data_IF_507091412249
#
_entry.id   IF_507091412249
#
_cell.length_a   1.000
_cell.length_b   1.000
_cell.length_c   1.000
_cell.angle_alpha   90.00
_cell.angle_beta   90.00
_cell.angle_gamma   90.00
#
_symmetry.space_group_name_H-M   'P 1'
#
loop_
_entity.id
_entity.type
_entity.pdbx_description
1 polymer ?
#
# COMPACT_ATOMS: atom_id res chain seq x y z
N UNK A 1 -39.29 34.63 -38.76
CA UNK A 1 -38.22 33.16 -37.96
C UNK A 1 -36.54 33.39 -38.08
N UNK A 2 -36.45 33.26 -36.50
CA UNK A 2 -34.64 32.65 -36.85
C UNK A 2 -33.72 33.44 -37.41
N UNK A 3 -32.64 34.08 -36.41
CA UNK A 3 -32.15 33.44 -34.71
C UNK A 3 -31.41 34.61 -34.61
N UNK A 4 -31.26 34.58 -32.99
CA UNK A 4 -29.92 35.15 -32.67
C UNK A 4 -28.72 34.13 -32.38
N UNK A 5 -27.62 34.35 -33.24
CA UNK A 5 -27.08 33.49 -32.56
C UNK A 5 -26.11 33.91 -31.45
N UNK A 6 -26.27 33.47 -30.46
CA UNK A 6 -25.26 33.79 -28.87
C UNK A 6 -24.74 32.00 -29.01
N UNK A 7 -23.41 31.48 -29.18
CA UNK A 7 -22.59 30.94 -28.63
C UNK A 7 -21.62 31.50 -28.03
N UNK A 8 -21.64 31.54 -26.47
CA UNK A 8 -21.18 30.63 -25.62
C UNK A 8 -19.97 30.33 -26.04
N UNK A 9 -18.84 30.74 -24.87
CA UNK A 9 -17.61 30.39 -24.64
C UNK A 9 -17.30 29.13 -23.56
N UNK A 10 -16.51 28.15 -24.84
CA UNK A 10 -16.64 27.07 -23.62
C UNK A 10 -15.04 27.13 -23.61
N UNK A 11 -14.53 27.47 -22.48
CA UNK A 11 -13.33 26.87 -21.51
C UNK A 11 -13.46 25.92 -21.62
N UNK A 12 -12.58 25.11 -22.19
CA UNK A 12 -11.94 23.81 -22.25
C UNK A 12 -10.96 23.74 -20.65
N UNK A 13 -11.38 23.74 -19.70
CA UNK A 13 -10.53 23.78 -19.27
C UNK A 13 -10.20 22.73 -18.96
N UNK A 14 -8.89 21.90 -18.92
CA UNK A 14 -8.34 20.67 -18.80
C UNK A 14 -7.94 19.86 -17.66
N UNK A 15 -9.16 19.40 -16.81
CA UNK A 15 -9.24 18.92 -15.84
C UNK A 15 -8.10 18.35 -15.63
N UNK A 16 -6.91 17.98 -14.96
CA UNK A 16 -6.04 17.23 -14.76
C UNK A 16 -6.31 15.91 -14.07
N UNK A 17 -6.44 14.61 -14.99
CA UNK A 17 -7.13 13.21 -14.52
C UNK A 17 -6.06 12.80 -13.20
N UNK A 18 -6.05 13.44 -12.05
CA UNK A 18 -5.25 12.99 -10.66
C UNK A 18 -5.42 11.95 -11.00
N UNK A 19 -3.82 10.77 -10.72
CA UNK A 19 -4.32 9.47 -10.71
C UNK A 19 -4.17 9.03 -9.51
N UNK A 20 -5.25 7.88 -9.48
CA UNK A 20 -6.01 7.48 -8.15
C UNK A 20 -4.58 6.87 -7.17
N UNK A 21 -4.91 7.50 -5.88
CA UNK A 21 -4.07 7.47 -4.81
C UNK A 21 -4.76 6.57 -4.07
N UNK A 22 -4.13 5.24 -4.37
CA UNK A 22 -4.81 3.90 -3.78
C UNK A 22 -4.33 3.40 -2.38
N UNK A 23 -3.63 4.20 -2.01
CA UNK A 23 -3.26 4.34 -0.66
C UNK A 23 -4.57 5.53 0.64
N UNK A 24 -4.51 6.76 -0.21
CA UNK A 24 -5.43 7.18 0.32
C UNK A 24 -6.58 7.00 0.13
N UNK A 25 -7.28 6.22 -0.94
CA UNK A 25 -8.27 5.71 -0.72
C UNK A 25 -8.68 4.33 -0.23
N UNK A 26 -7.35 3.88 -0.09
CA UNK A 26 -7.79 2.26 1.30
C UNK A 26 -8.08 3.14 2.67
N UNK A 27 -7.01 3.53 2.58
CA UNK A 27 -6.80 4.54 4.22
C UNK A 27 -8.28 4.99 4.31
N UNK A 28 -8.69 5.68 4.05
CA UNK A 28 -10.33 6.46 4.04
C UNK A 28 -11.19 5.26 4.02
N UNK A 29 -11.20 4.43 3.35
CA UNK A 29 -12.15 3.34 3.74
C UNK A 29 -11.77 2.69 4.71
N UNK A 30 -10.50 2.48 5.63
CA UNK A 30 -10.76 1.73 7.04
C UNK A 30 -10.91 3.17 8.16
N UNK A 31 -11.37 4.42 7.82
CA UNK A 31 -10.93 5.21 8.32
C UNK A 31 -9.84 6.02 8.89
N UNK A 32 -9.10 5.24 8.84
CA UNK A 32 -7.46 6.29 8.70
C UNK A 32 -7.36 7.36 8.28
N UNK A 33 -6.07 7.92 8.66
CA UNK A 33 -5.43 9.22 8.41
C UNK A 33 -4.37 8.95 7.97
N UNK A 34 -3.71 10.14 6.72
CA UNK A 34 -2.99 10.00 6.23
C UNK A 34 -1.88 10.89 6.78
N UNK A 35 -0.78 10.25 7.09
CA UNK A 35 0.70 10.91 7.94
C UNK A 35 2.04 10.64 7.02
N UNK A 36 2.65 12.14 6.43
CA UNK A 36 3.97 11.86 6.43
C UNK A 36 5.00 11.53 7.22
N UNK A 37 4.52 11.46 8.40
CA UNK A 37 5.62 10.87 9.33
C UNK A 37 5.21 10.08 10.15
N UNK A 38 5.55 8.83 10.29
CA UNK A 38 5.46 8.35 11.75
C UNK A 38 5.95 8.05 12.59
N UNK A 39 6.39 7.58 13.67
CA UNK A 39 6.93 6.91 15.01
C UNK A 39 6.74 5.28 14.54
N UNK A 40 7.74 4.68 14.76
CA UNK A 40 7.60 3.35 14.84
C UNK A 40 7.00 2.58 16.51
N UNK A 41 5.94 2.24 16.51
CA UNK A 41 5.59 2.02 18.01
C UNK A 41 6.73 1.45 18.85
N UNK A 42 7.02 0.40 18.10
CA UNK A 42 8.35 -0.80 18.71
C UNK A 42 9.57 -0.03 18.95
N UNK A 43 10.41 0.48 17.87
CA UNK A 43 11.62 0.78 17.34
C UNK A 43 12.06 2.23 17.78
N UNK A 44 10.90 2.99 17.80
CA UNK A 44 10.75 4.63 18.22
C UNK A 44 11.62 5.13 16.73
N UNK A 45 11.71 4.59 15.28
CA UNK A 45 12.25 5.07 14.08
C UNK A 45 11.20 5.62 13.55
N UNK A 46 12.08 6.94 13.36
CA UNK A 46 10.83 8.07 12.76
C UNK A 46 10.90 7.63 11.30
N UNK A 47 9.94 7.70 10.78
CA UNK A 47 10.16 7.34 9.02
C UNK A 47 9.43 8.43 8.57
N UNK A 48 9.99 9.50 7.48
CA UNK A 48 9.81 10.48 6.59
C UNK A 48 8.47 9.90 5.18
N UNK A 49 7.70 9.26 5.63
CA UNK A 49 7.01 8.47 4.39
C UNK A 49 5.40 8.63 4.67
N UNK A 50 4.46 8.31 3.99
CA UNK A 50 3.34 8.61 3.82
C UNK A 50 3.20 7.01 4.34
N UNK A 51 2.07 7.25 5.39
CA UNK A 51 1.45 5.86 5.74
C UNK A 51 -0.03 6.52 6.76
N UNK A 52 -0.92 5.54 5.84
CA UNK A 52 -1.87 5.55 6.38
C UNK A 52 -2.21 4.80 7.76
N UNK A 53 -2.84 5.64 8.92
CA UNK A 53 -2.52 5.40 9.99
C UNK A 53 -4.04 5.20 10.74
N UNK A 54 -4.59 4.14 11.20
CA UNK A 54 -6.33 3.85 11.92
C UNK A 54 -5.91 3.43 13.11
N UNK A 55 -7.09 4.11 13.76
CA UNK A 55 -6.79 4.33 15.66
C UNK A 55 -7.80 2.91 15.66
N UNK A 56 -7.22 1.94 17.01
CA UNK A 56 -7.59 0.73 17.37
C UNK A 56 -7.66 0.83 18.75
N UNK A 57 -8.82 0.53 19.54
CA UNK A 57 -8.79 0.26 20.85
C UNK A 57 -7.38 -0.06 21.71
N UNK A 58 -7.22 -1.00 20.98
CA UNK A 58 -5.98 -2.20 21.56
C UNK A 58 -4.74 -1.69 20.98
N UNK A 59 -4.46 -0.81 20.07
CA UNK A 59 -3.49 0.29 19.56
C UNK A 59 -3.36 0.65 18.05
N UNK A 60 -2.12 1.36 17.15
CA UNK A 60 -2.29 1.30 15.96
C UNK A 60 -2.18 0.57 14.75
N UNK A 61 -2.81 0.58 14.04
CA UNK A 61 -2.94 -0.24 12.76
C UNK A 61 -2.10 0.88 11.89
N UNK A 62 -1.40 0.67 11.11
CA UNK A 62 -0.56 1.58 9.91
C UNK A 62 -0.01 0.52 8.39
N UNK A 63 0.39 1.19 7.84
CA UNK A 63 0.43 0.80 6.33
C UNK A 63 1.09 1.85 5.81
N UNK A 64 1.83 1.68 4.06
CA UNK A 64 2.16 2.80 3.36
C UNK A 64 1.90 1.64 2.02
N UNK A 65 1.98 0.51 2.05
CA UNK A 65 1.73 -0.06 0.70
C UNK A 65 2.54 -0.36 -0.20
N UNK A 66 2.60 0.11 -1.34
CA UNK A 66 3.66 0.29 -2.34
C UNK A 66 4.39 1.46 -2.18
N UNK A 67 4.29 2.24 -1.23
CA UNK A 67 5.19 3.73 -1.23
C UNK A 67 6.31 3.53 -1.60
N UNK A 68 7.34 4.11 -2.74
CA UNK A 68 8.52 4.05 -3.60
C UNK A 68 8.25 2.97 -4.38
N UNK A 69 7.56 2.00 -5.11
CA UNK A 69 7.00 1.48 -5.73
C UNK A 69 6.98 2.43 -7.60
N UNK A 70 8.34 2.33 -8.31
CA UNK A 70 8.12 2.68 -9.36
C UNK A 70 7.16 2.65 -10.32
N UNK A 71 6.46 3.09 -11.26
CA UNK A 71 5.26 3.00 -12.40
C UNK A 71 4.36 2.56 -12.02
N UNK A 72 3.81 1.82 -12.90
CA UNK A 72 2.21 1.41 -13.33
C UNK A 72 2.04 0.03 -11.80
N UNK A 73 3.07 -0.71 -11.67
CA UNK A 73 3.67 -1.75 -10.41
C UNK A 73 3.12 -1.66 -9.34
N UNK A 74 3.01 -0.11 -8.78
CA UNK A 74 2.76 0.62 -7.77
C UNK A 74 1.50 0.39 -6.90
N UNK A 75 0.35 0.82 -8.32
CA UNK A 75 -1.42 0.47 -8.55
C UNK A 75 -1.83 -1.33 -8.44
N UNK A 76 -0.92 -1.91 -9.62
CA UNK A 76 -1.01 -3.11 -9.61
C UNK A 76 -0.40 -4.17 -8.31
N UNK A 77 0.58 -3.97 -7.75
CA UNK A 77 0.66 -4.81 -6.54
C UNK A 77 -0.09 -4.21 -5.20
N UNK A 78 -0.56 -3.16 -5.20
CA UNK A 78 -1.10 -2.20 -3.94
C UNK A 78 -1.33 -3.10 -3.03
N UNK A 79 -2.75 -4.26 -2.88
CA UNK A 79 -2.85 -5.03 -2.44
C UNK A 79 -2.36 -5.67 -2.11
N UNK A 80 -1.11 -6.36 -3.12
CA UNK A 80 0.30 -7.56 -2.56
C UNK A 80 0.95 -6.75 -1.31
N UNK A 81 1.21 -5.58 -1.30
CA UNK A 81 1.81 -4.70 -0.51
C UNK A 81 1.61 -4.70 0.92
N UNK A 82 -0.24 -3.95 0.71
CA UNK A 82 -0.74 -3.98 1.93
C UNK A 82 -0.89 -5.01 2.73
N UNK A 83 -0.78 -5.89 2.14
CA UNK A 83 -1.21 -7.09 2.89
C UNK A 83 0.08 -7.70 3.61
N UNK A 84 1.42 -7.69 2.64
CA UNK A 84 2.97 -7.91 3.61
C UNK A 84 3.19 -6.60 4.67
N UNK A 85 2.75 -5.34 4.58
CA UNK A 85 2.63 -4.88 6.03
C UNK A 85 1.76 -5.37 7.22
N UNK A 86 0.74 -5.62 6.60
CA UNK A 86 -0.32 -6.64 7.47
C UNK A 86 0.26 -7.51 8.50
N UNK A 87 1.59 -8.40 7.12
CA UNK A 87 2.00 -9.34 7.60
C UNK A 87 3.14 -8.91 8.72
N UNK A 88 3.93 -8.00 8.33
CA UNK A 88 5.03 -7.90 9.30
C UNK A 88 4.57 -6.85 10.23
N UNK A 89 3.32 -6.51 10.85
CA UNK A 89 3.06 -5.85 11.91
C UNK A 89 2.29 -6.86 12.64
N UNK A 90 1.78 -7.38 12.27
CA UNK A 90 0.70 -8.36 13.28
C UNK A 90 1.75 -10.03 13.46
N UNK A 91 1.90 -10.41 12.68
CA UNK A 91 2.75 -12.24 12.59
C UNK A 91 4.13 -12.28 14.01
N UNK A 92 4.58 -11.05 14.02
CA UNK A 92 5.86 -11.65 15.09
C UNK A 92 5.22 -11.77 16.37
N UNK A 93 3.59 -10.93 16.86
CA UNK A 93 3.26 -10.93 17.99
C UNK A 93 2.19 -12.09 18.19
N UNK A 94 2.16 -12.50 17.07
CA UNK A 94 0.23 -13.65 17.08
C UNK A 94 0.83 -14.77 16.39
N UNK A 95 2.25 -14.86 15.68
CA UNK A 95 2.13 -16.36 15.35
C UNK A 95 3.47 -16.87 15.57
N UNK A 96 4.09 -17.47 15.27
CA UNK A 96 6.02 -17.96 14.70
C UNK A 96 6.19 -17.78 13.40
N UNK A 97 5.38 -16.70 12.42
CA UNK A 97 6.05 -16.09 10.84
C UNK A 97 7.07 -15.40 11.30
N UNK A 98 8.25 -15.58 10.36
CA UNK A 98 9.37 -14.88 10.12
C UNK A 98 8.97 -13.77 9.30
N UNK A 99 9.78 -12.68 9.22
CA UNK A 99 10.44 -11.85 8.09
C UNK A 99 10.03 -12.55 7.07
N UNK A 100 10.63 -13.62 6.58
CA UNK A 100 10.88 -14.68 5.61
C UNK A 100 10.31 -15.42 4.70
N UNK A 101 9.07 -15.53 6.06
CA UNK A 101 7.51 -16.42 5.77
C UNK A 101 6.46 -15.10 5.08
N UNK A 102 6.36 -13.93 5.79
CA UNK A 102 5.99 -13.10 5.02
C UNK A 102 6.73 -12.47 3.74
N UNK A 103 7.82 -12.35 3.52
CA UNK A 103 8.16 -12.01 1.99
C UNK A 103 8.27 -13.29 1.06
N UNK A 104 8.56 -14.31 1.32
CA UNK A 104 7.39 -15.52 0.69
C UNK A 104 6.17 -15.31 0.23
N UNK A 105 4.83 -15.22 1.37
CA UNK A 105 3.76 -14.83 0.69
C UNK A 105 3.81 -13.80 0.16
N UNK A 106 4.30 -12.73 0.29
CA UNK A 106 4.06 -11.19 -0.30
C UNK A 106 4.47 -11.84 -2.13
N UNK A 107 5.39 -12.08 -2.56
CA UNK A 107 6.24 -12.61 -3.59
C UNK A 107 4.70 -13.62 -4.09
N UNK A 108 3.71 -14.86 -3.86
CA UNK A 108 3.29 -15.49 -4.01
C UNK A 108 1.76 -14.81 -4.51
N UNK A 109 1.22 -13.34 -3.62
CA UNK A 109 0.36 -12.77 -3.70
C UNK A 109 1.05 -11.90 -4.89
N UNK A 110 1.86 -11.34 -5.07
CA UNK A 110 2.16 -10.88 -6.38
C UNK A 110 1.74 -11.66 -7.84
N UNK A 111 2.32 -13.06 -7.45
CA UNK A 111 2.03 -14.06 -8.77
C UNK A 111 0.80 -13.89 -8.95
N UNK A 112 -0.01 -14.27 -8.15
CA UNK A 112 -1.24 -14.14 -8.10
C UNK A 112 -1.98 -13.02 -8.84
N UNK A 113 -1.59 -11.78 -8.37
CA UNK A 113 -2.04 -10.61 -9.16
C UNK A 113 -1.81 -10.76 -10.71
N UNK A 114 0.05 -11.05 -11.05
CA UNK A 114 0.12 -11.38 -11.98
C UNK A 114 -1.07 -12.28 -13.09
N UNK A 115 -1.24 -13.50 -12.32
CA UNK A 115 -1.91 -14.40 -13.51
C UNK A 115 -3.27 -13.95 -12.92
N UNK A 116 -3.81 -13.15 -12.25
CA UNK A 116 -5.53 -12.51 -12.49
C UNK A 116 -5.46 -11.75 -13.39
N UNK A 117 -4.30 -10.39 -13.76
CA UNK A 117 -4.29 -9.64 -14.89
C UNK A 117 -3.45 -10.21 -16.51
N UNK A 118 -3.39 -11.30 -16.06
CA UNK A 118 -2.75 -12.14 -17.63
C UNK A 118 -1.65 -10.86 -18.13
N UNK A 119 -0.83 -10.47 -17.13
CA UNK A 119 0.08 -9.63 -17.33
C UNK A 119 1.90 -10.36 -17.55
N UNK A 120 1.43 -11.74 -17.37
CA UNK A 120 2.83 -12.38 -18.28
C UNK A 120 3.65 -12.53 -17.75
N UNK A 121 5.33 -12.48 -18.59
CA UNK A 121 6.73 -12.58 -18.00
C UNK A 121 7.02 -11.38 -17.26
N UNK A 122 6.73 -10.25 -17.84
CA UNK A 122 6.70 -8.96 -17.12
C UNK A 122 6.50 -8.93 -15.80
N UNK A 123 5.44 -8.92 -15.64
CA UNK A 123 4.59 -8.90 -14.07
C UNK A 123 5.57 -9.97 -13.26
N UNK A 124 5.83 -10.90 -13.39
CA UNK A 124 6.68 -11.84 -12.56
C UNK A 124 7.77 -11.93 -12.39
N UNK A 125 8.82 -10.80 -13.29
CA UNK A 125 9.98 -10.26 -12.96
C UNK A 125 9.69 -8.89 -11.99
N UNK A 126 8.50 -7.98 -12.24
CA UNK A 126 8.56 -7.15 -11.40
C UNK A 126 8.24 -7.70 -9.89
N UNK A 127 7.66 -8.39 -9.79
CA UNK A 127 7.13 -9.20 -8.87
C UNK A 127 8.84 -9.75 -8.01
N UNK A 128 9.45 -10.39 -8.88
CA UNK A 128 10.95 -11.00 -8.41
C UNK A 128 11.68 -9.48 -7.68
N UNK A 129 11.29 -8.49 -8.71
CA UNK A 129 12.06 -7.57 -7.97
C UNK A 129 12.07 -6.90 -6.54
N UNK A 130 10.53 -6.78 -6.71
CA UNK A 130 9.50 -6.55 -5.13
C UNK A 130 10.20 -7.63 -4.12
N UNK A 131 10.03 -8.61 -4.46
CA UNK A 131 10.47 -9.26 -3.41
C UNK A 131 11.98 -9.72 -3.02
N UNK A 132 13.28 -9.19 -3.93
CA UNK A 132 14.52 -8.57 -3.32
C UNK A 132 14.32 -7.85 -2.84
N UNK A 133 13.80 -6.45 -3.10
CA UNK A 133 13.71 -5.16 -2.44
C UNK A 133 13.06 -5.38 -1.02
N UNK A 134 12.31 -6.06 -0.52
CA UNK A 134 11.84 -5.84 1.12
C UNK A 134 12.56 -7.32 1.22
N UNK A 135 13.22 -8.32 0.99
CA UNK A 135 14.50 -8.91 1.47
C UNK A 135 15.42 -8.08 1.72
N UNK A 136 16.09 -7.29 1.39
CA UNK A 136 17.48 -6.04 1.79
C UNK A 136 17.50 -5.24 2.52
N UNK A 137 15.19 -4.76 1.98
CA UNK A 137 15.62 -3.14 2.91
C UNK A 137 14.22 -3.71 4.14
N UNK A 138 13.82 -4.72 4.03
CA UNK A 138 12.36 -5.15 5.03
C UNK A 138 12.46 -4.68 6.19
N UNK A 139 13.65 -4.55 7.38
CA UNK A 139 14.22 -5.30 8.61
C UNK A 139 13.67 -3.99 9.17
N UNK A 140 13.77 -2.73 8.51
CA UNK A 140 13.22 -1.77 9.11
C UNK A 140 11.95 -1.30 9.49
N UNK A 141 11.16 -1.96 8.26
CA UNK A 141 9.58 -2.23 8.30
C UNK A 141 9.21 -3.36 9.43
N UNK A 142 9.84 -4.61 9.43
CA UNK A 142 9.52 -5.36 10.28
C UNK A 142 9.54 -5.17 11.64
N UNK A 143 10.36 -4.28 12.09
CA UNK A 143 10.83 -4.02 13.38
C UNK A 143 9.83 -2.85 14.01
N UNK A 144 8.89 -2.25 13.63
CA UNK A 144 8.35 -1.26 13.34
C UNK A 144 7.26 -1.12 14.37
N UNK A 145 6.38 -2.36 14.25
CA UNK A 145 5.28 -2.77 14.94
C UNK A 145 5.37 -4.47 15.75
N UNK A 146 5.13 -4.55 16.79
CA UNK A 146 5.73 -5.72 17.79
C UNK A 146 4.30 -5.28 18.22
N UNK A 147 2.76 -4.70 17.47
CA UNK A 147 1.83 -4.81 19.14
C UNK A 147 0.66 -5.98 18.65
N UNK A 148 0.08 -6.39 19.83
CA UNK A 148 -0.70 -7.90 19.99
C UNK A 148 -2.27 -7.09 19.52
N UNK A 149 -2.39 -6.46 18.36
CA UNK A 149 -3.65 -6.20 17.58
C UNK A 149 -3.72 -7.49 16.49
N UNK A 150 -4.82 -7.53 16.67
CA UNK A 150 -5.40 -8.41 15.12
C UNK A 150 -5.51 -7.55 13.97
N UNK A 151 -4.66 -7.58 13.18
CA UNK A 151 -4.82 -6.72 11.75
C UNK A 151 -5.76 -7.79 10.92
N UNK A 152 -6.42 -9.28 10.91
CA UNK A 152 -6.94 -9.73 10.25
C UNK A 152 -8.37 -8.97 9.95
N UNK A 153 -8.90 -8.42 10.52
CA UNK A 153 -9.96 -7.60 11.08
C UNK A 153 -10.01 -6.89 9.96
N UNK A 154 -8.86 -5.82 8.80
CA UNK A 154 -7.99 -5.06 8.38
C UNK A 154 -8.15 -5.64 6.91
N UNK A 155 -7.97 -6.73 6.68
CA UNK A 155 -7.72 -7.43 5.64
C UNK A 155 -8.65 -7.72 4.21
#
# INVERSE_FOLDING_TARGET
MRSVLLCLFLVLGSVPCSRADTLADKCSALGGKIVDRFECPQSKLVREERFCVVQDPKGVVFFNGCTDAIGEYGDVFFEACFKHDLCYHHEPSFSKKTKEDCDKQFKENMYSVCAKAHKGFSCKNMARMFYGAVKLKGEKSWNCSDERLDYRVYR
#
